data_IF_499665720154
#
_entry.id   IF_499665720154
#
_cell.length_a   1.000
_cell.length_b   1.000
_cell.length_c   1.000
_cell.angle_alpha   90.00
_cell.angle_beta   90.00
_cell.angle_gamma   90.00
#
_symmetry.space_group_name_H-M   'P 1'
#
loop_
_entity.id
_entity.type
_entity.pdbx_description
1 polymer ?
#
# COMPACT_ATOMS: atom_id res chain seq x y z
N UNK A 1 -36.20 7.76 -21.94
CA UNK A 1 -36.26 6.55 -22.68
C UNK A 1 -35.17 6.33 -23.80
N UNK A 2 -35.50 4.73 -23.74
CA UNK A 2 -34.39 4.19 -24.67
C UNK A 2 -34.89 3.78 -25.93
N UNK A 3 -34.25 4.37 -27.08
CA UNK A 3 -34.25 3.66 -28.73
C UNK A 3 -33.01 4.20 -29.41
N UNK A 4 -31.87 2.95 -29.13
CA UNK A 4 -31.67 2.17 -30.29
C UNK A 4 -32.08 2.86 -31.63
N UNK A 5 -30.76 2.62 -32.30
CA UNK A 5 -30.69 1.55 -33.45
C UNK A 5 -29.16 2.16 -34.72
N UNK A 6 -28.28 1.27 -34.41
CA UNK A 6 -27.63 0.44 -35.58
C UNK A 6 -27.55 1.00 -36.72
N UNK A 7 -26.28 0.43 -37.67
CA UNK A 7 -26.17 0.12 -38.83
C UNK A 7 -25.60 0.96 -39.74
N UNK A 8 -23.99 0.98 -39.94
CA UNK A 8 -23.39 0.20 -40.96
C UNK A 8 -23.79 0.74 -42.42
N UNK A 9 -22.48 0.96 -42.71
CA UNK A 9 -21.82 0.71 -44.45
C UNK A 9 -21.24 1.79 -44.69
N UNK A 10 -19.61 1.77 -44.73
CA UNK A 10 -18.78 1.23 -45.35
C UNK A 10 -18.99 1.55 -46.59
N UNK A 11 -18.23 2.46 -47.19
CA UNK A 11 -17.41 1.82 -48.10
C UNK A 11 -16.81 3.54 -48.73
N UNK A 12 -15.59 3.58 -48.60
CA UNK A 12 -14.39 4.00 -49.31
C UNK A 12 -13.41 3.55 -49.23
N UNK A 13 -13.29 2.58 -49.28
CA UNK A 13 -12.14 1.69 -50.59
C UNK A 13 -11.53 1.93 -51.48
N UNK A 14 -9.94 2.36 -51.30
CA UNK A 14 -8.98 2.41 -51.72
C UNK A 14 -8.91 3.34 -52.52
N UNK A 15 -7.40 4.25 -53.55
CA UNK A 15 -6.21 3.50 -53.69
C UNK A 15 -4.89 4.46 -53.25
N UNK A 16 -3.89 3.75 -52.42
CA UNK A 16 -2.90 4.70 -52.18
C UNK A 16 -1.64 3.65 -51.54
N UNK A 17 -0.90 2.96 -53.00
CA UNK A 17 0.08 2.09 -52.70
C UNK A 17 1.13 3.34 -52.42
N UNK A 18 1.99 3.33 -51.09
CA UNK A 18 3.14 3.62 -51.10
C UNK A 18 4.28 2.47 -50.01
N UNK A 19 5.31 2.27 -50.69
CA UNK A 19 6.03 0.94 -50.21
C UNK A 19 6.90 0.86 -49.14
N UNK A 20 6.64 -0.16 -48.10
CA UNK A 20 7.13 -0.64 -47.50
C UNK A 20 8.57 0.30 -46.72
N UNK A 21 8.48 0.98 -45.13
CA UNK A 21 9.66 0.87 -44.36
C UNK A 21 9.45 0.58 -43.11
N UNK A 22 9.84 -0.67 -42.54
CA UNK A 22 9.53 -1.71 -41.38
C UNK A 22 9.33 -0.49 -40.38
N UNK A 23 8.94 0.48 -39.87
CA UNK A 23 9.41 1.18 -38.31
C UNK A 23 9.88 -0.42 -37.54
N UNK A 24 11.17 -0.07 -37.43
CA UNK A 24 11.89 -1.36 -36.18
C UNK A 24 10.73 -0.85 -34.65
N UNK A 25 10.09 -2.60 -34.91
CA UNK A 25 9.18 -2.30 -33.58
C UNK A 25 10.04 -1.59 -32.73
N UNK A 26 9.73 -0.56 -32.08
CA UNK A 26 10.15 0.24 -30.46
C UNK A 26 10.17 -1.04 -29.68
N UNK A 27 11.36 -1.86 -29.81
CA UNK A 27 11.55 -2.43 -28.59
C UNK A 27 10.98 -2.28 -27.25
N UNK A 28 9.73 -3.36 -26.64
CA UNK A 28 9.36 -2.95 -25.83
C UNK A 28 10.27 -2.67 -24.80
N UNK A 29 10.02 -0.89 -23.70
CA UNK A 29 11.09 -0.41 -22.89
C UNK A 29 11.22 -1.49 -21.85
N UNK A 30 12.45 -1.90 -21.72
CA UNK A 30 12.26 -3.12 -20.54
C UNK A 30 11.11 -2.60 -20.02
N UNK A 31 10.13 -3.81 -19.50
CA UNK A 31 9.24 -3.89 -18.44
C UNK A 31 10.31 -3.65 -16.94
N UNK A 32 10.04 -2.22 -16.51
CA UNK A 32 10.71 -1.68 -15.56
C UNK A 32 10.24 -3.07 -14.33
N UNK A 33 11.95 -3.62 -14.10
CA UNK A 33 11.91 -4.49 -13.64
C UNK A 33 11.22 -4.14 -11.92
N UNK A 34 10.48 -3.96 -11.40
CA UNK A 34 10.57 -3.16 -9.92
C UNK A 34 10.89 -3.94 -8.90
N UNK A 35 11.93 -3.52 -8.47
CA UNK A 35 12.31 -4.65 -7.64
C UNK A 35 11.63 -5.04 -6.57
N UNK A 36 12.17 -6.62 -6.61
CA UNK A 36 11.08 -6.94 -5.48
C UNK A 36 11.52 -6.68 -3.93
N UNK A 37 12.31 -5.88 -3.92
CA UNK A 37 12.35 -5.38 -2.28
C UNK A 37 11.50 -4.08 -1.85
N UNK A 38 10.64 -3.67 -2.83
CA UNK A 38 9.54 -2.58 -2.73
C UNK A 38 8.56 -3.14 -1.92
N UNK A 39 7.93 -4.18 -2.29
CA UNK A 39 6.72 -4.87 -1.47
C UNK A 39 7.22 -5.51 -0.11
N UNK A 40 8.21 -6.05 -0.73
CA UNK A 40 9.37 -7.03 1.13
C UNK A 40 9.23 -5.29 1.86
N UNK A 41 9.42 -4.71 1.55
CA UNK A 41 10.56 -3.42 2.90
C UNK A 41 9.35 -2.64 3.11
N UNK A 42 8.11 -2.44 2.66
CA UNK A 42 6.88 -1.71 3.04
C UNK A 42 6.86 -3.16 3.67
N UNK A 43 6.12 -4.16 3.52
CA UNK A 43 5.51 -5.35 4.40
C UNK A 43 6.56 -5.31 5.45
N UNK A 44 7.70 -5.39 5.88
CA UNK A 44 8.58 -5.46 6.62
C UNK A 44 8.47 -4.40 7.45
N UNK A 45 7.87 -3.06 7.16
CA UNK A 45 7.87 -1.91 8.13
C UNK A 45 6.49 -2.17 8.85
N UNK A 46 5.32 -3.07 7.64
CA UNK A 46 3.82 -2.51 8.38
C UNK A 46 4.33 -3.94 9.44
N UNK A 47 4.20 -4.74 8.84
CA UNK A 47 4.54 -6.37 10.10
C UNK A 47 5.54 -5.76 11.17
N UNK A 48 6.82 -5.01 11.25
CA UNK A 48 7.15 -4.52 12.71
C UNK A 48 6.13 -3.80 13.04
N UNK A 49 5.38 -2.83 12.72
CA UNK A 49 4.67 -1.68 13.31
C UNK A 49 3.43 -2.30 14.18
N UNK A 50 2.99 -3.64 13.28
CA UNK A 50 2.14 -4.33 14.34
C UNK A 50 2.61 -5.38 15.63
N UNK A 51 3.71 -5.36 15.39
CA UNK A 51 4.70 -6.12 16.50
C UNK A 51 4.72 -5.05 17.30
N UNK A 52 5.11 -3.79 17.43
CA UNK A 52 5.40 -3.31 18.33
C UNK A 52 4.25 -2.14 18.84
N UNK A 53 2.79 -2.51 18.00
CA UNK A 53 1.14 -2.55 18.68
C UNK A 53 1.19 -3.29 20.00
N UNK A 54 0.91 -4.63 19.34
CA UNK A 54 0.98 -5.79 20.25
C UNK A 54 1.75 -6.01 21.39
N UNK A 55 3.15 -5.13 21.74
CA UNK A 55 3.87 -5.08 22.27
C UNK A 55 3.30 -4.00 23.22
N UNK A 56 3.42 -2.87 22.82
CA UNK A 56 2.49 -1.77 23.45
C UNK A 56 1.18 -1.76 24.08
N UNK A 57 0.11 -3.17 24.14
CA UNK A 57 -1.38 -3.59 24.29
C UNK A 57 -0.80 -4.01 25.29
N UNK A 58 0.27 -5.16 25.70
CA UNK A 58 0.46 -6.26 26.35
C UNK A 58 1.16 -5.35 27.72
N UNK A 59 2.35 -3.81 27.22
CA UNK A 59 2.56 -3.58 28.42
C UNK A 59 1.75 -2.57 29.11
N UNK A 60 1.80 -2.24 30.47
CA UNK A 60 1.19 -1.51 31.86
C UNK A 60 1.14 -0.31 30.78
N UNK A 61 0.17 0.70 31.09
CA UNK A 61 -0.03 2.19 30.58
C UNK A 61 0.92 3.30 31.46
N UNK A 62 2.19 3.24 31.40
CA UNK A 62 3.09 3.97 32.13
C UNK A 62 3.89 4.29 30.97
N UNK A 63 4.45 6.02 31.74
CA UNK A 63 5.61 6.31 31.05
C UNK A 63 6.75 5.60 30.90
N UNK A 64 6.94 5.17 31.68
CA UNK A 64 8.48 3.98 31.87
C UNK A 64 8.00 3.23 30.47
N UNK A 65 7.35 2.24 31.29
CA UNK A 65 7.14 1.04 30.16
C UNK A 65 6.98 1.36 28.56
N UNK A 66 6.47 2.98 28.27
CA UNK A 66 6.18 3.15 27.25
C UNK A 66 7.08 4.53 26.05
N UNK A 67 8.42 4.51 27.05
CA UNK A 67 9.37 5.12 26.44
C UNK A 67 9.96 4.25 25.58
N UNK A 68 10.61 3.13 25.45
CA UNK A 68 11.46 2.49 24.76
C UNK A 68 10.58 1.96 23.59
N UNK A 69 9.09 2.08 23.43
CA UNK A 69 8.35 1.95 22.41
C UNK A 69 7.91 2.81 21.81
N UNK A 70 8.09 4.14 22.31
CA UNK A 70 7.75 5.46 21.65
C UNK A 70 9.42 5.46 20.76
N UNK A 71 10.36 5.42 21.22
CA UNK A 71 11.56 5.62 20.29
C UNK A 71 11.73 4.36 19.14
N UNK A 72 11.25 3.16 19.44
CA UNK A 72 10.80 2.36 18.20
C UNK A 72 9.78 3.24 17.27
N UNK A 73 9.07 3.09 17.55
CA UNK A 73 7.61 3.55 16.60
C UNK A 73 8.59 5.22 16.04
N UNK A 74 9.21 5.94 16.59
CA UNK A 74 9.48 7.01 15.80
C UNK A 74 10.36 6.79 14.58
N UNK A 75 11.40 5.61 15.22
CA UNK A 75 12.12 5.15 13.69
C UNK A 75 11.31 4.13 12.53
N UNK A 76 9.89 3.48 13.24
CA UNK A 76 9.13 2.92 12.17
C UNK A 76 8.70 4.01 11.49
N UNK A 77 8.39 5.20 11.76
CA UNK A 77 7.53 5.96 11.86
C UNK A 77 8.57 6.61 10.17
N UNK A 78 9.87 6.64 10.75
CA UNK A 78 10.83 7.45 9.26
C UNK A 78 11.07 6.39 8.69
N UNK A 79 11.10 5.18 8.89
CA UNK A 79 11.33 4.13 7.97
C UNK A 79 9.95 4.05 6.74
N UNK A 80 8.90 3.76 7.46
CA UNK A 80 7.33 4.44 6.68
C UNK A 80 7.51 5.70 5.63
N UNK A 81 7.79 6.26 6.06
CA UNK A 81 7.62 7.53 5.34
C UNK A 81 8.76 7.65 4.19
N UNK A 82 9.93 6.77 4.05
CA UNK A 82 10.52 6.44 3.00
C UNK A 82 9.81 5.39 2.11
N UNK A 83 9.93 4.15 2.43
CA UNK A 83 9.47 3.08 1.70
C UNK A 83 7.48 3.29 1.26
N UNK A 84 7.19 3.92 2.04
CA UNK A 84 5.00 4.24 1.94
C UNK A 84 5.44 5.25 0.17
N UNK A 85 5.92 6.17 -0.52
CA UNK A 85 5.85 6.74 -1.82
C UNK A 85 6.08 5.93 -2.74
N UNK A 86 7.05 4.93 -2.75
CA UNK A 86 7.81 4.07 -3.28
C UNK A 86 6.46 2.96 -3.78
N UNK A 87 5.98 2.21 -2.48
CA UNK A 87 5.60 1.72 -2.30
C UNK A 87 3.71 1.25 -3.27
N UNK A 88 3.37 2.83 -3.47
CA UNK A 88 2.64 3.67 -3.83
C UNK A 88 2.54 3.98 -5.04
N UNK A 89 3.67 4.02 -5.88
CA UNK A 89 4.25 4.26 -7.14
C UNK A 89 4.37 2.60 -7.54
N UNK A 90 4.76 1.43 -6.95
CA UNK A 90 4.69 0.42 -7.62
C UNK A 90 3.60 0.14 -7.71
N UNK A 91 2.77 -0.26 -6.77
CA UNK A 91 1.11 -0.80 -6.69
C UNK A 91 0.17 -0.25 -8.47
N UNK A 92 0.56 1.47 -8.15
CA UNK A 92 0.13 1.98 -9.90
C UNK A 92 0.92 1.38 -11.29
N UNK A 93 2.21 0.95 -11.23
CA UNK A 93 2.81 0.05 -12.01
C UNK A 93 2.27 -1.36 -12.55
N UNK A 94 1.23 -1.71 -11.52
CA UNK A 94 0.74 -2.87 -11.26
C UNK A 94 -0.14 -3.34 -12.48
N UNK A 95 0.07 -4.50 -13.23
CA UNK A 95 -1.26 -5.17 -13.92
C UNK A 95 -2.08 -5.66 -13.29
N UNK A 96 -3.45 -5.74 -13.51
CA UNK A 96 -4.65 -5.98 -12.33
C UNK A 96 -3.83 -7.36 -11.77
N UNK A 97 -3.69 -8.52 -12.40
CA UNK A 97 -3.16 -10.08 -11.96
C UNK A 97 -2.33 -9.37 -10.60
N UNK A 98 -0.96 -9.05 -11.03
CA UNK A 98 0.20 -8.31 -10.31
C UNK A 98 -0.39 -7.39 -8.73
N UNK A 99 -1.40 -6.88 -9.02
CA UNK A 99 -2.37 -5.83 -8.10
C UNK A 99 -3.59 -6.92 -7.39
N UNK A 100 -4.08 -7.67 -7.57
CA UNK A 100 -4.28 -8.65 -6.82
C UNK A 100 -3.43 -9.50 -5.70
N UNK A 101 -2.49 -10.00 -6.15
CA UNK A 101 -1.27 -10.82 -5.65
C UNK A 101 -0.94 -9.78 -4.33
N UNK A 102 -0.22 -8.46 -4.76
CA UNK A 102 -0.06 -7.57 -3.89
C UNK A 102 -0.89 -7.46 -2.87
N UNK A 103 -2.33 -7.11 -3.36
CA UNK A 103 -3.25 -7.20 -2.37
C UNK A 103 -3.15 -8.21 -1.33
N UNK A 104 -3.43 -9.47 -1.76
CA UNK A 104 -3.32 -10.92 -1.22
C UNK A 104 -2.27 -10.51 -0.03
N UNK A 105 -0.86 -10.84 -0.32
CA UNK A 105 0.00 -10.18 0.38
C UNK A 105 0.32 -9.47 1.49
N UNK A 106 -0.75 -7.95 1.10
CA UNK A 106 -1.33 -7.23 2.07
C UNK A 106 -1.89 -7.29 3.21
N UNK A 107 -3.18 -8.21 2.73
CA UNK A 107 -3.80 -8.74 3.62
C UNK A 107 -3.49 -9.70 4.73
N UNK A 108 -2.35 -10.82 3.89
CA UNK A 108 -1.74 -11.70 4.73
C UNK A 108 -1.02 -10.99 5.64
N UNK A 109 -0.45 -9.73 5.94
CA UNK A 109 0.66 -8.97 6.63
C UNK A 109 0.19 -8.75 8.04
N UNK A 110 0.70 -9.27 8.99
CA UNK A 110 0.51 -8.67 10.53
C UNK A 110 0.07 -7.50 10.74
N UNK A 111 0.13 -6.26 9.78
CA UNK A 111 -0.43 -5.41 10.00
C UNK A 111 -2.17 -4.82 9.66
N UNK A 112 -2.39 -5.61 8.63
CA UNK A 112 -3.75 -5.73 8.55
C UNK A 112 -4.56 -6.80 9.17
N UNK A 113 -4.03 -8.15 9.83
CA UNK A 113 -4.45 -8.84 10.38
C UNK A 113 -4.78 -8.42 11.71
N UNK A 114 -3.90 -6.87 12.32
CA UNK A 114 -3.99 -6.94 13.48
C UNK A 114 -4.55 -5.52 13.52
N UNK A 115 -4.60 -4.83 12.50
CA UNK A 115 -5.52 -3.63 12.82
C UNK A 115 -6.95 -3.56 12.09
N UNK A 116 -7.26 -4.17 11.59
CA UNK A 116 -8.34 -4.77 10.81
C UNK A 116 -9.51 -5.00 12.35
N UNK A 117 -9.31 -6.15 12.80
CA UNK A 117 -9.76 -5.74 14.03
C UNK A 117 -10.07 -5.34 15.32
N UNK A 118 -8.81 -4.66 15.36
CA UNK A 118 -8.69 -3.68 16.39
C UNK A 118 -9.52 -2.08 16.38
N UNK A 119 -10.15 -1.92 15.37
CA UNK A 119 -11.28 -0.37 15.34
C UNK A 119 -12.40 -1.21 16.13
N UNK A 120 -12.60 -2.19 16.48
CA UNK A 120 -14.15 -3.00 17.22
C UNK A 120 -13.48 -3.19 18.52
N UNK A 121 -12.66 -3.49 18.87
CA UNK A 121 -11.67 -3.83 20.13
C UNK A 121 -11.72 -3.11 21.33
N UNK A 122 -13.30 -3.02 22.06
CA UNK A 122 -12.95 -2.42 23.01
C UNK A 122 -11.74 -2.50 24.47
N UNK A 123 -11.14 -3.24 24.37
CA UNK A 123 -9.71 -3.53 25.26
C UNK A 123 -8.70 -2.37 24.59
N UNK A 124 -8.63 -2.03 23.30
CA UNK A 124 -8.06 -1.27 22.39
C UNK A 124 -8.41 0.28 22.67
N UNK A 125 -9.45 0.49 22.58
CA UNK A 125 -10.22 1.92 23.30
C UNK A 125 -10.04 2.36 24.33
N UNK A 126 -9.90 1.36 25.66
CA UNK A 126 -9.97 1.78 26.91
C UNK A 126 -8.08 1.74 27.21
N UNK A 127 -7.77 1.08 26.16
CA UNK A 127 -6.13 1.17 26.32
C UNK A 127 -5.68 2.83 25.92
N UNK A 128 -6.31 3.24 24.85
CA UNK A 128 -5.95 4.71 24.64
C UNK A 128 -6.69 6.06 25.17
N UNK A 129 -7.62 5.18 26.03
CA UNK A 129 -8.26 6.60 26.88
C UNK A 129 -7.29 7.13 28.23
N UNK A 130 -6.47 6.25 28.51
CA UNK A 130 -5.51 5.46 29.94
C UNK A 130 -4.41 6.20 29.11
N UNK A 131 -3.95 6.16 27.64
CA UNK A 131 -2.47 6.74 27.87
C UNK A 131 -2.60 7.33 26.29
N UNK A 132 -2.49 8.82 25.99
CA UNK A 132 -2.60 9.44 25.65
C UNK A 132 -1.06 9.00 24.31
N UNK A 133 -0.01 8.34 24.71
CA UNK A 133 1.32 8.48 24.00
C UNK A 133 1.32 7.05 23.21
N UNK A 134 -0.03 6.14 23.80
CA UNK A 134 -0.25 5.10 23.07
C UNK A 134 -1.49 5.63 21.53
N UNK A 135 -2.33 6.07 21.80
CA UNK A 135 -2.90 7.19 20.79
C UNK A 135 -2.09 7.39 19.58
N UNK A 136 -1.51 8.43 20.09
CA UNK A 136 -0.27 9.12 19.43
C UNK A 136 0.57 8.28 18.36
N UNK A 137 1.56 7.03 19.21
CA UNK A 137 2.14 6.28 18.72
C UNK A 137 0.86 5.38 17.17
N UNK A 138 0.07 5.05 17.49
CA UNK A 138 -0.75 4.39 16.46
C UNK A 138 -1.34 5.32 15.48
N UNK A 139 -1.65 6.50 15.66
CA UNK A 139 -1.77 7.85 14.83
C UNK A 139 -0.52 8.32 14.02
N UNK A 140 0.26 7.99 14.18
CA UNK A 140 1.43 7.90 13.78
C UNK A 140 2.31 6.91 12.78
N UNK A 141 2.14 5.70 12.94
CA UNK A 141 2.22 4.81 12.37
C UNK A 141 1.01 4.63 11.03
N UNK A 142 -0.04 4.94 11.42
CA UNK A 142 -0.95 4.80 10.61
C UNK A 142 -0.92 6.22 8.83
N UNK A 143 -0.30 6.94 9.97
CA UNK A 143 -0.33 8.23 8.55
C UNK A 143 1.14 7.83 8.42
N UNK A 144 2.17 6.89 8.58
CA UNK A 144 3.38 6.81 8.08
C UNK A 144 3.55 6.29 7.11
N UNK A 145 2.34 4.59 7.29
CA UNK A 145 1.93 4.10 6.43
C UNK A 145 0.91 4.01 5.19
N UNK A 146 0.35 5.02 5.45
CA UNK A 146 -1.06 5.46 4.72
C UNK A 146 -0.60 5.53 3.26
N UNK A 147 -0.52 4.81 2.05
CA UNK A 147 -0.44 4.98 0.78
C UNK A 147 -1.21 5.18 -0.09
N UNK A 148 -2.44 5.76 0.33
CA UNK A 148 -3.83 6.26 -0.53
C UNK A 148 -4.02 7.95 -0.54
N UNK A 149 -2.87 8.58 0.29
CA UNK A 149 -2.60 9.69 0.28
C UNK A 149 -1.82 10.52 -0.14
N UNK A 150 -0.73 9.33 -0.85
CA UNK A 150 0.79 9.83 -1.65
C UNK A 150 0.09 10.02 -3.10
#
# INVERSE_FOLDING_TARGET
MKHALLLALALLLTVGAARAQAPASPAAAPAATVPANVETDFLAVANAAAGLMKRLMAQPATAAAEAPLLRECNALCQRGRRVTPAYAQWLRGLSRPELQTAVQHLKASAFVQYFGPLQYDPQFEARYKRSPAAADMMLALLNALDFERQ
#
